data_IF_226211030899
#
_entry.id   IF_226211030899
#
_cell.length_a   1.000
_cell.length_b   1.000
_cell.length_c   1.000
_cell.angle_alpha   90.00
_cell.angle_beta   90.00
_cell.angle_gamma   90.00
#
_symmetry.space_group_name_H-M   'P 1'
#
loop_
_entity.id
_entity.type
_entity.pdbx_description
1 polymer ?
#
# COMPACT_ATOMS: atom_id res chain seq x y z
N UNK A 1 -17.19 -2.60 13.11
CA UNK A 1 -16.59 -3.85 12.51
C UNK A 1 -15.88 -3.78 11.05
N UNK A 2 -16.10 -3.38 10.16
CA UNK A 2 -14.64 -3.01 9.58
C UNK A 2 -13.17 -3.16 9.43
N UNK A 3 -13.15 -2.35 10.28
CA UNK A 3 -11.52 -1.61 10.63
C UNK A 3 -10.81 -2.94 11.90
N UNK A 4 -12.07 -4.08 12.16
CA UNK A 4 -11.68 -4.90 13.13
C UNK A 4 -10.68 -5.98 12.03
N UNK A 5 -11.26 -6.25 11.28
CA UNK A 5 -11.41 -7.17 9.95
C UNK A 5 -10.16 -6.57 9.64
N UNK A 6 -9.30 -5.19 9.19
CA UNK A 6 -8.51 -4.26 8.79
C UNK A 6 -6.82 -4.84 9.86
N UNK A 7 -7.44 -4.65 10.91
CA UNK A 7 -6.71 -4.65 12.19
C UNK A 7 -6.14 -6.07 12.10
N UNK A 8 -6.77 -6.82 12.02
CA UNK A 8 -6.63 -8.60 12.20
C UNK A 8 -5.56 -8.98 11.19
N UNK A 9 -5.71 -8.67 9.73
CA UNK A 9 -3.99 -8.09 8.77
C UNK A 9 -3.42 -7.71 8.63
N UNK A 10 -3.53 -6.46 9.19
CA UNK A 10 -1.99 -5.36 10.02
C UNK A 10 -1.64 -6.56 10.65
N UNK A 11 -1.80 -6.53 11.82
CA UNK A 11 -1.70 -8.06 12.69
C UNK A 11 -0.49 -9.14 12.09
N UNK A 12 -1.32 -9.66 10.94
CA UNK A 12 -1.18 -10.71 10.56
C UNK A 12 0.24 -10.37 9.75
N UNK A 13 0.39 -9.56 9.06
CA UNK A 13 1.30 -8.65 7.98
C UNK A 13 2.69 -8.74 8.59
N UNK A 14 2.20 -7.42 9.50
CA UNK A 14 3.22 -6.97 10.73
C UNK A 14 3.78 -8.08 11.35
N UNK A 15 3.26 -9.22 11.88
CA UNK A 15 3.88 -9.94 12.49
C UNK A 15 4.70 -11.32 11.29
N UNK A 16 4.25 -11.32 10.14
CA UNK A 16 4.93 -12.24 8.95
C UNK A 16 6.05 -11.62 8.36
N UNK A 17 6.27 -9.75 8.49
CA UNK A 17 6.83 -9.52 7.41
C UNK A 17 7.46 -8.50 7.83
N UNK A 18 6.83 -7.81 9.05
CA UNK A 18 8.18 -6.85 9.54
C UNK A 18 6.95 -5.47 8.99
N UNK A 19 7.47 -4.30 8.77
CA UNK A 19 6.69 -2.94 8.31
C UNK A 19 7.50 -2.30 7.05
N UNK A 20 8.71 -2.41 6.71
CA UNK A 20 8.95 -2.29 5.66
C UNK A 20 8.28 -2.66 4.23
N UNK A 21 7.92 -1.60 3.93
CA UNK A 21 7.04 -2.60 2.13
C UNK A 21 7.71 -3.16 1.15
N UNK A 22 8.75 -2.72 1.09
CA UNK A 22 9.48 -3.20 0.15
C UNK A 22 10.27 -4.89 0.30
N UNK A 23 10.27 -5.22 1.57
CA UNK A 23 10.42 -6.54 2.04
C UNK A 23 9.12 -7.58 2.02
N UNK A 24 8.59 -6.68 2.28
CA UNK A 24 6.73 -7.41 2.07
C UNK A 24 6.31 -7.70 0.87
N UNK A 25 7.08 -6.42 -0.09
CA UNK A 25 7.29 -6.84 -2.16
C UNK A 25 7.73 -8.00 -2.12
N UNK A 26 8.96 -8.04 -1.97
CA UNK A 26 10.18 -8.91 -2.24
C UNK A 26 9.18 -10.32 -1.38
N UNK A 27 8.90 -10.69 -0.14
CA UNK A 27 8.40 -11.61 0.26
C UNK A 27 7.32 -12.37 -0.57
N UNK A 28 6.58 -11.56 -1.00
CA UNK A 28 5.39 -11.94 -2.00
C UNK A 28 5.22 -11.98 -3.08
N UNK A 29 6.56 -11.94 -3.72
CA UNK A 29 6.59 -12.07 -5.66
C UNK A 29 5.91 -10.99 -5.81
N UNK A 30 5.77 -9.60 -5.04
CA UNK A 30 5.44 -8.34 -6.30
C UNK A 30 6.28 -8.12 -6.87
N UNK A 31 6.52 -7.67 -7.98
CA UNK A 31 7.19 -6.66 -8.52
C UNK A 31 7.20 -5.37 -8.41
N UNK A 32 8.31 -4.34 -7.96
CA UNK A 32 8.56 -3.02 -7.16
C UNK A 32 8.82 -2.24 -8.43
N UNK A 33 8.38 -1.36 -9.73
CA UNK A 33 9.05 -0.44 -10.35
C UNK A 33 9.07 1.08 -9.69
N UNK A 34 10.27 1.37 -10.10
CA UNK A 34 10.53 3.00 -10.01
C UNK A 34 10.44 3.51 -11.19
N UNK A 35 8.86 4.56 -11.54
CA UNK A 35 9.03 4.79 -12.81
C UNK A 35 8.83 6.67 -12.64
N UNK A 36 9.24 7.53 -14.38
CA UNK A 36 8.85 8.73 -13.67
C UNK A 36 7.72 8.87 -14.71
N UNK A 37 6.46 9.62 -13.82
CA UNK A 37 5.03 9.86 -13.68
C UNK A 37 4.63 11.12 -13.09
N UNK A 38 3.78 11.99 -13.61
CA UNK A 38 3.10 13.21 -13.46
C UNK A 38 3.17 13.01 -11.72
N UNK A 39 3.73 14.40 -11.02
CA UNK A 39 3.50 14.96 -9.93
C UNK A 39 2.56 14.54 -9.05
N UNK A 40 1.46 14.52 -9.79
CA UNK A 40 0.06 13.70 -9.26
C UNK A 40 -0.57 12.41 -8.82
N UNK A 41 0.48 11.57 -9.65
CA UNK A 41 0.47 9.96 -9.60
C UNK A 41 1.50 10.37 -8.71
N UNK A 42 1.30 9.35 -7.31
CA UNK A 42 2.00 9.22 -6.05
C UNK A 42 2.57 7.61 -6.91
N UNK A 43 1.61 6.81 -6.80
CA UNK A 43 1.96 5.00 -7.24
C UNK A 43 0.57 4.57 -8.07
N UNK A 44 0.54 2.88 -8.47
CA UNK A 44 -0.11 2.55 -8.76
C UNK A 44 -0.14 1.10 -8.76
N UNK A 45 -1.57 0.19 -8.20
CA UNK A 45 -0.81 -1.26 -8.60
C UNK A 45 -1.72 -1.67 -9.94
N UNK A 46 -1.13 -2.73 -10.30
CA UNK A 46 -1.82 -3.71 -11.75
C UNK A 46 -1.34 -5.28 -11.17
N UNK A 47 -2.45 -5.74 -11.98
CA UNK A 47 -2.25 -7.71 -12.46
C UNK A 47 -1.52 -7.65 -13.94
N UNK A 48 -0.68 -8.10 -14.17
CA UNK A 48 0.00 -8.45 -15.05
C UNK A 48 0.18 -10.05 -15.15
N UNK A 49 -0.31 -11.00 -15.70
CA UNK A 49 0.15 -12.45 -16.11
C UNK A 49 0.09 -13.10 -14.51
N UNK A 50 -0.80 -12.87 -13.46
CA UNK A 50 -0.90 -13.53 -12.63
C UNK A 50 0.25 -12.75 -11.51
N UNK A 51 1.11 -11.71 -11.69
CA UNK A 51 2.11 -11.05 -11.21
C UNK A 51 1.76 -9.65 -11.07
N UNK A 52 1.73 -9.51 -9.39
CA UNK A 52 1.16 -8.17 -8.76
C UNK A 52 2.41 -7.37 -8.85
N UNK A 53 2.34 -6.06 -9.61
CA UNK A 53 3.03 -5.07 -9.99
C UNK A 53 2.56 -3.54 -9.13
N UNK A 54 3.44 -3.17 -8.22
CA UNK A 54 3.26 -1.70 -7.72
C UNK A 54 4.46 -1.00 -8.39
N UNK A 55 3.75 0.39 -9.37
CA UNK A 55 4.56 1.06 -9.80
C UNK A 55 4.57 2.35 -8.51
N UNK A 56 5.55 2.91 -8.00
CA UNK A 56 6.38 4.13 -7.77
C UNK A 56 6.58 5.05 -8.47
N UNK A 57 6.28 6.06 -8.16
CA UNK A 57 6.84 7.60 -9.03
C UNK A 57 8.35 7.96 -8.50
N UNK A 58 9.03 7.80 -9.40
CA UNK A 58 10.49 8.20 -9.14
C UNK A 58 10.84 9.84 -8.73
N UNK A 59 9.64 10.39 -8.63
CA UNK A 59 10.18 11.91 -8.21
C UNK A 59 9.77 11.77 -6.80
N UNK A 60 9.12 10.84 -5.98
CA UNK A 60 8.86 10.72 -4.68
C UNK A 60 10.03 10.85 -3.50
N UNK A 61 9.82 11.58 -2.63
CA UNK A 61 10.68 11.19 -1.49
C UNK A 61 10.57 10.04 -0.92
N UNK A 62 11.76 9.38 0.06
CA UNK A 62 11.53 8.17 0.27
C UNK A 62 10.30 7.72 1.27
N UNK A 63 9.67 8.78 2.44
CA UNK A 63 8.34 8.72 2.99
C UNK A 63 7.36 8.91 2.16
N UNK A 64 7.23 9.39 0.99
CA UNK A 64 6.21 8.98 -0.12
C UNK A 64 5.73 7.73 -0.94
N UNK A 65 7.16 7.23 -1.20
CA UNK A 65 7.30 5.96 -1.97
C UNK A 65 7.03 4.72 -0.83
N UNK A 66 7.75 4.84 0.47
CA UNK A 66 7.01 4.06 1.58
C UNK A 66 5.53 3.89 2.29
N UNK A 67 4.90 5.18 2.38
CA UNK A 67 3.74 5.46 2.26
C UNK A 67 2.54 4.78 0.90
N UNK A 68 3.12 5.02 -0.04
CA UNK A 68 2.07 5.23 -1.16
C UNK A 68 2.57 3.42 -1.58
N UNK A 69 3.50 2.59 -1.03
CA UNK A 69 3.91 1.23 -1.31
C UNK A 69 2.90 0.45 -0.42
N UNK A 70 2.86 0.70 1.01
CA UNK A 70 1.73 0.79 2.00
C UNK A 70 0.67 0.73 1.54
N UNK A 71 -0.10 1.60 0.96
CA UNK A 71 -1.53 2.27 0.46
C UNK A 71 -1.46 1.15 -0.77
N UNK A 72 -0.72 1.03 -1.63
CA UNK A 72 -0.67 0.01 -2.93
C UNK A 72 -1.11 -1.35 -2.22
N UNK A 73 0.20 -1.97 -1.14
CA UNK A 73 0.00 -3.02 -0.80
C UNK A 73 -1.68 -3.34 0.17
N UNK A 74 -2.57 -2.14 0.47
CA UNK A 74 -3.46 -2.62 1.32
C UNK A 74 -4.39 -3.08 -0.31
N UNK A 75 -4.47 -2.04 -0.72
CA UNK A 75 -5.35 -2.42 -2.19
C UNK A 75 -5.28 -4.16 -2.39
N UNK A 76 -3.64 -4.96 -2.43
CA UNK A 76 -3.48 -5.72 -2.43
C UNK A 76 -4.04 -6.72 -1.74
N UNK A 77 -3.74 -6.88 -0.20
CA UNK A 77 -3.94 -7.74 1.10
C UNK A 77 -5.75 -7.53 1.44
N UNK A 78 -6.01 -6.57 1.33
CA UNK A 78 -7.54 -5.91 1.32
C UNK A 78 -8.11 -6.84 0.21
N UNK A 79 -8.21 -7.26 -0.61
CA UNK A 79 -8.65 -7.23 -1.83
C UNK A 79 -9.33 -6.93 -2.75
N UNK A 80 -8.92 -5.39 -2.82
CA UNK A 80 -9.92 -4.35 -3.26
C UNK A 80 -10.03 -4.49 -4.96
N UNK A 81 -10.58 -4.27 -5.99
CA UNK A 81 -11.00 -4.42 -6.85
C UNK A 81 -9.35 -3.70 -7.99
N UNK A 82 -8.40 -4.54 -9.04
CA UNK A 82 -7.36 -3.94 -9.30
C UNK A 82 -7.36 -2.60 -9.80
N UNK A 83 -6.64 -1.92 -9.40
CA UNK A 83 -6.32 -0.18 -10.03
C UNK A 83 -6.01 0.10 -11.01
N UNK A 84 -6.28 -0.17 -12.24
CA UNK A 84 -5.60 -0.30 -13.45
C UNK A 84 -6.24 1.34 -13.90
N UNK A 85 -5.13 2.33 -13.52
CA UNK A 85 -5.50 3.72 -13.82
C UNK A 85 -6.84 4.11 -13.40
N UNK A 86 -7.37 4.61 -12.54
CA UNK A 86 -8.95 4.65 -11.70
C UNK A 86 -8.22 6.23 -11.31
N UNK A 87 -7.23 7.26 -11.22
CA UNK A 87 -6.74 8.55 -10.71
C UNK A 87 -6.45 9.74 -11.71
N UNK A 88 -7.46 10.03 -12.74
CA UNK A 88 -7.15 11.55 -13.12
C UNK A 88 -8.54 12.06 -13.10
N UNK A 89 -9.52 11.70 -13.58
CA UNK A 89 -10.66 12.87 -13.66
C UNK A 89 -12.38 12.28 -13.15
N UNK A 90 -12.93 11.52 -13.46
CA UNK A 90 -14.22 11.30 -13.05
C UNK A 90 -14.72 9.45 -12.52
N UNK A 91 -15.30 9.88 -11.39
CA UNK A 91 -15.78 9.62 -10.48
C UNK A 91 -15.65 9.37 -9.05
N UNK A 92 -16.43 10.42 -8.70
CA UNK A 92 -15.84 10.74 -7.02
C UNK A 92 -17.21 9.93 -5.98
N UNK A 93 -17.51 8.52 -6.50
CA UNK A 93 -18.16 7.87 -5.72
C UNK A 93 -18.21 6.34 -5.39
N UNK A 94 -17.62 5.45 -6.37
CA UNK A 94 -17.78 4.50 -5.79
C UNK A 94 -15.93 3.52 -5.55
N UNK A 95 -15.09 4.04 -4.98
CA UNK A 95 -13.70 3.55 -4.59
C UNK A 95 -13.30 4.70 -3.74
N UNK A 96 -14.05 5.36 -3.01
CA UNK A 96 -13.90 5.88 -1.90
C UNK A 96 -13.51 5.69 0.00
N UNK A 97 -14.60 4.01 -0.57
CA UNK A 97 -13.85 3.13 0.80
C UNK A 97 -12.73 2.40 0.53
N UNK A 98 -12.84 1.82 -0.76
CA UNK A 98 -11.21 1.34 -0.64
C UNK A 98 -9.87 2.13 -0.56
N UNK A 99 -10.17 3.21 -1.01
CA UNK A 99 -8.78 4.24 -0.83
C UNK A 99 -9.24 4.51 0.83
N UNK A 100 -10.26 4.73 1.77
CA UNK A 100 -10.33 4.63 2.88
C UNK A 100 -9.25 3.38 3.42
N UNK A 101 -9.69 2.37 3.48
CA UNK A 101 -9.36 1.37 3.83
C UNK A 101 -7.90 1.06 3.19
N UNK A 102 -7.37 1.47 2.72
CA UNK A 102 -5.91 1.51 1.50
C UNK A 102 -5.21 2.37 2.68
N UNK A 103 -5.59 3.93 2.88
CA UNK A 103 -4.62 4.49 3.42
C UNK A 103 -4.89 4.46 5.16
N UNK A 104 -6.54 3.96 5.87
CA UNK A 104 -5.77 3.29 6.72
C UNK A 104 -4.42 2.29 7.32
N UNK A 105 -4.67 1.27 6.39
CA UNK A 105 -3.85 0.00 6.09
C UNK A 105 -2.22 0.63 6.08
N UNK A 106 -2.20 1.57 5.69
CA UNK A 106 -0.56 2.40 5.23
C UNK A 106 -0.51 3.26 6.47
N UNK A 107 -1.36 4.12 6.87
CA UNK A 107 -0.77 4.70 8.41
C UNK A 107 -0.81 3.80 9.51
N UNK A 108 -1.58 2.90 9.49
CA UNK A 108 -1.51 1.88 10.55
C UNK A 108 -0.02 1.11 10.58
N UNK A 109 0.70 1.10 9.58
CA UNK A 109 1.73 -0.30 9.31
C UNK A 109 2.63 0.88 9.51
N UNK A 110 2.75 2.33 9.20
CA UNK A 110 3.45 3.34 9.79
C UNK A 110 3.48 3.96 11.26
N UNK A 111 2.75 3.92 11.41
CA UNK A 111 2.36 3.97 12.95
C UNK A 111 3.14 2.87 13.93
N UNK A 112 3.07 1.44 13.40
CA UNK A 112 3.59 0.20 13.79
C UNK A 112 5.24 0.64 13.79
N UNK A 113 5.23 1.18 12.67
CA UNK A 113 6.79 0.78 12.50
C UNK A 113 7.35 1.94 13.54
N UNK A 114 6.82 3.10 13.86
CA UNK A 114 7.66 4.22 14.29
C UNK A 114 7.36 4.08 16.36
N UNK A 115 6.22 3.37 16.51
CA UNK A 115 5.75 3.18 18.18
C UNK A 115 6.72 2.12 18.59
N UNK A 116 6.89 1.18 17.58
CA UNK A 116 7.33 -0.35 18.41
C UNK A 116 9.05 -0.40 18.65
N UNK A 117 9.88 0.41 17.81
CA UNK A 117 11.05 0.62 17.88
C UNK A 117 12.04 1.37 19.47
N UNK A 118 10.47 2.05 20.38
CA UNK A 118 10.83 2.49 21.81
C UNK A 118 10.25 1.95 22.61
N UNK A 119 9.37 0.32 22.48
CA UNK A 119 9.17 -0.17 23.62
C UNK A 119 9.53 -1.59 23.61
N UNK A 120 10.95 -1.54 23.44
CA UNK A 120 11.70 -2.27 23.59
C UNK A 120 13.43 -2.03 24.75
N UNK A 121 12.86 -1.33 25.09
CA UNK A 121 13.66 -0.53 26.71
C UNK A 121 13.00 -1.21 27.77
#
# INVERSE_FOLDING_TARGET
MENIKINRIIKTIYKKYGTNPFEICKEKDILLQFIDMPFTLKGYTTTKYRTKIIFLNSKNTEFENEFTCLHELGHIFLKHQDNILFNQTCTLHNNIKEETEANFFATSMILKNMIYPHLLN
#
